data_IF_963899060503
#
_entry.id   IF_963899060503
#
_cell.length_a   1.000
_cell.length_b   1.000
_cell.length_c   1.000
_cell.angle_alpha   90.00
_cell.angle_beta   90.00
_cell.angle_gamma   90.00
#
_symmetry.space_group_name_H-M   'P 1'
#
loop_
_entity.id
_entity.type
_entity.pdbx_description
1 polymer ?
#
# COMPACT_ATOMS: atom_id res chain seq x y z
N UNK A 1 -30.77 10.80 -14.37
CA UNK A 1 -30.05 12.15 -13.75
C UNK A 1 -29.33 11.01 -12.47
N UNK A 2 -28.09 11.24 -13.17
CA UNK A 2 -27.17 10.42 -12.81
C UNK A 2 -26.50 11.36 -11.68
N UNK A 3 -27.18 10.93 -10.47
CA UNK A 3 -26.22 11.47 -9.08
C UNK A 3 -25.01 11.55 -8.54
N UNK A 4 -24.08 12.35 -9.05
CA UNK A 4 -23.04 12.56 -8.47
C UNK A 4 -22.80 11.80 -7.09
N UNK A 5 -22.05 10.95 -6.82
CA UNK A 5 -22.06 10.33 -5.77
C UNK A 5 -20.90 11.39 -4.39
N UNK A 6 -21.27 11.96 -3.28
CA UNK A 6 -20.15 12.72 -2.79
C UNK A 6 -19.09 12.21 -2.41
N UNK A 7 -18.31 12.96 -1.92
CA UNK A 7 -16.94 12.16 -1.13
C UNK A 7 -17.17 11.70 -0.02
N UNK A 8 -18.33 12.15 0.92
CA UNK A 8 -18.57 11.14 1.73
C UNK A 8 -19.30 9.75 1.71
N UNK A 9 -20.20 9.77 0.30
CA UNK A 9 -21.05 8.63 -0.19
C UNK A 9 -20.07 7.94 -0.42
N UNK A 10 -18.99 7.91 -1.38
CA UNK A 10 -18.24 7.12 -1.19
C UNK A 10 -17.24 6.46 -0.57
N UNK A 11 -16.87 7.12 0.77
CA UNK A 11 -16.19 6.49 2.40
C UNK A 11 -16.96 5.85 2.71
N UNK A 12 -18.53 6.09 2.77
CA UNK A 12 -19.34 5.11 2.98
C UNK A 12 -19.60 3.71 2.81
N UNK A 13 -19.42 4.06 1.25
CA UNK A 13 -19.95 2.82 0.70
C UNK A 13 -18.52 2.10 0.89
N UNK A 14 -17.39 2.72 0.29
CA UNK A 14 -15.94 1.65 1.29
C UNK A 14 -16.14 1.16 2.76
N UNK A 15 -16.55 1.74 3.45
CA UNK A 15 -16.26 1.85 4.65
C UNK A 15 -17.42 0.07 4.88
N UNK A 16 -18.44 0.54 4.09
CA UNK A 16 -19.69 -0.75 4.08
C UNK A 16 -18.84 -2.19 3.93
N UNK A 17 -18.29 -1.74 2.38
CA UNK A 17 -17.53 -2.30 1.35
C UNK A 17 -16.23 -3.40 2.71
N UNK A 18 -15.61 -2.92 2.94
CA UNK A 18 -14.63 -3.30 4.17
C UNK A 18 -15.34 -4.07 5.63
N UNK A 19 -16.59 -3.72 5.78
CA UNK A 19 -17.02 -4.41 6.79
C UNK A 19 -17.85 -5.77 6.41
N UNK A 20 -18.36 -5.56 5.44
CA UNK A 20 -18.52 -6.73 4.74
C UNK A 20 -17.93 -8.11 4.36
N UNK A 21 -16.33 -7.20 3.76
CA UNK A 21 -15.47 -8.06 3.74
C UNK A 21 -14.87 -9.03 5.04
N UNK A 22 -14.86 -7.88 5.90
CA UNK A 22 -14.32 -8.36 7.60
C UNK A 22 -15.37 -9.61 7.75
N UNK A 23 -16.68 -9.58 7.70
CA UNK A 23 -17.60 -10.18 7.90
C UNK A 23 -17.16 -11.53 6.94
N UNK A 24 -17.68 -11.31 6.03
CA UNK A 24 -16.94 -12.53 5.02
C UNK A 24 -15.56 -13.64 5.53
N UNK A 25 -15.06 -13.11 5.39
CA UNK A 25 -13.50 -13.87 6.51
C UNK A 25 -13.59 -14.13 7.52
N UNK A 26 -14.59 -13.76 8.32
CA UNK A 26 -14.66 -13.82 10.01
C UNK A 26 -15.31 -15.57 9.63
N UNK A 27 -16.70 -15.54 8.26
CA UNK A 27 -17.42 -17.00 8.15
C UNK A 27 -16.52 -17.83 8.07
N UNK A 28 -15.49 -17.57 6.76
CA UNK A 28 -14.70 -18.23 6.62
C UNK A 28 -13.92 -19.34 7.43
N UNK A 29 -13.28 -18.41 8.35
CA UNK A 29 -12.71 -18.53 9.45
C UNK A 29 -13.01 -19.39 10.55
N UNK A 30 -14.51 -19.47 10.61
CA UNK A 30 -15.34 -20.33 11.56
C UNK A 30 -16.17 -21.66 10.86
N UNK A 31 -16.36 -21.12 9.38
CA UNK A 31 -16.32 -22.78 8.94
C UNK A 31 -15.72 -23.23 8.19
N UNK A 32 -14.76 -23.03 7.54
CA UNK A 32 -13.67 -23.59 6.83
C UNK A 32 -12.37 -24.73 7.76
N UNK A 33 -12.36 -25.75 7.74
CA UNK A 33 -11.43 -26.17 8.38
C UNK A 33 -10.38 -26.78 6.83
N UNK A 34 -9.18 -26.88 7.29
CA UNK A 34 -8.44 -26.80 6.34
C UNK A 34 -8.24 -26.71 4.51
N UNK A 35 -9.03 -25.42 4.65
CA UNK A 35 -9.99 -24.88 3.44
C UNK A 35 -10.71 -25.62 2.58
N UNK A 36 -11.47 -26.58 3.12
CA UNK A 36 -12.76 -27.08 2.75
C UNK A 36 -14.24 -26.44 3.86
N UNK A 37 -14.98 -26.36 3.14
CA UNK A 37 -16.40 -25.93 3.54
C UNK A 37 -17.11 -26.94 3.93
N UNK A 38 -17.90 -27.01 5.41
CA UNK A 38 -18.37 -28.14 5.33
C UNK A 38 -19.82 -28.20 4.94
N UNK A 39 -20.43 -27.04 4.84
CA UNK A 39 -21.38 -26.65 3.70
C UNK A 39 -21.78 -26.12 2.86
N UNK A 40 -21.74 -26.14 1.98
CA UNK A 40 -22.22 -25.58 0.34
C UNK A 40 -23.03 -24.23 0.62
N UNK A 41 -24.01 -24.68 1.36
CA UNK A 41 -24.92 -22.93 1.60
C UNK A 41 -24.04 -22.00 2.22
N UNK A 42 -23.10 -22.01 3.14
CA UNK A 42 -22.07 -21.30 3.46
C UNK A 42 -21.30 -20.80 2.46
N UNK A 43 -20.73 -21.62 1.62
CA UNK A 43 -19.63 -20.92 0.62
C UNK A 43 -20.48 -20.24 -0.53
N UNK A 44 -21.37 -20.94 -1.05
CA UNK A 44 -21.93 -19.89 -1.86
C UNK A 44 -22.93 -18.50 -1.08
N UNK A 45 -22.62 -18.56 -0.43
CA UNK A 45 -23.16 -16.83 0.91
C UNK A 45 -21.96 -16.55 0.80
N UNK A 46 -20.90 -16.72 0.62
CA UNK A 46 -19.33 -16.33 1.16
C UNK A 46 -19.00 -15.50 -0.50
N UNK A 47 -19.37 -16.83 -1.28
CA UNK A 47 -18.91 -16.57 -2.77
C UNK A 47 -20.15 -15.31 -3.40
N UNK A 48 -21.34 -15.39 -3.19
CA UNK A 48 -21.61 -14.11 -3.23
C UNK A 48 -21.33 -12.94 -2.76
N UNK A 49 -20.80 -12.86 -1.86
CA UNK A 49 -20.75 -11.95 -0.51
C UNK A 49 -19.37 -11.09 -1.81
N UNK A 50 -18.08 -11.62 -1.89
CA UNK A 50 -16.74 -11.54 -2.91
C UNK A 50 -17.23 -10.64 -3.46
N UNK A 51 -18.83 -11.77 -4.34
CA UNK A 51 -19.35 -11.17 -6.06
C UNK A 51 -19.71 -9.75 -5.87
N UNK A 52 -20.98 -9.11 -4.74
CA UNK A 52 -21.02 -7.75 -4.35
C UNK A 52 -20.29 -6.53 -4.41
N UNK A 53 -19.35 -7.38 -3.50
CA UNK A 53 -17.99 -6.12 -3.13
C UNK A 53 -17.32 -5.88 -4.58
N UNK A 54 -16.96 -6.76 -5.47
CA UNK A 54 -16.36 -6.41 -6.73
C UNK A 54 -17.33 -5.53 -7.26
N UNK A 55 -18.06 -6.06 -7.56
CA UNK A 55 -19.82 -4.83 -7.93
C UNK A 55 -19.26 -3.80 -8.05
N UNK A 56 -19.17 -3.44 -6.42
CA UNK A 56 -19.31 -2.22 -5.74
C UNK A 56 -18.25 -1.27 -5.71
N UNK A 57 -16.77 -2.12 -5.76
CA UNK A 57 -15.49 -1.27 -5.91
C UNK A 57 -15.83 -1.09 -7.75
N UNK A 58 -15.73 -1.94 -9.10
CA UNK A 58 -16.22 -1.65 -9.72
C UNK A 58 -17.35 -0.66 -9.97
N UNK A 59 -17.88 -0.40 -9.59
CA UNK A 59 -18.93 0.95 -9.93
C UNK A 59 -18.67 2.38 -9.25
N UNK A 60 -17.91 2.28 -7.86
CA UNK A 60 -17.43 3.15 -7.90
C UNK A 60 -16.15 3.50 -8.52
N UNK A 61 -15.24 2.90 -9.43
CA UNK A 61 -14.42 3.04 -10.24
C UNK A 61 -15.26 4.10 -11.07
N UNK A 62 -16.31 3.26 -11.80
CA UNK A 62 -17.09 3.99 -12.51
C UNK A 62 -17.50 5.74 -12.70
N UNK A 63 -17.70 5.81 -11.27
CA UNK A 63 -17.86 6.99 -10.92
C UNK A 63 -16.85 8.13 -10.75
N UNK A 64 -15.50 7.52 -10.61
CA UNK A 64 -14.48 8.60 -10.42
C UNK A 64 -14.74 9.61 -11.60
N UNK A 65 -14.64 10.79 -11.76
CA UNK A 65 -14.85 11.80 -12.93
C UNK A 65 -13.57 11.82 -13.37
N UNK A 66 -13.67 11.37 -14.98
CA UNK A 66 -12.42 11.12 -16.07
C UNK A 66 -12.11 12.67 -15.43
N UNK A 67 -11.03 12.97 -15.07
CA UNK A 67 -9.57 14.11 -15.67
C UNK A 67 -10.26 14.90 -17.08
N UNK A 68 -11.00 16.20 -17.01
CA UNK A 68 -11.71 17.28 -17.58
C UNK A 68 -10.56 17.83 -18.30
N UNK A 69 -9.57 18.07 -19.11
CA UNK A 69 -8.86 18.95 -19.81
C UNK A 69 -9.39 20.44 -19.81
N UNK A 70 -9.18 21.75 -19.21
CA UNK A 70 -10.16 23.13 -19.50
C UNK A 70 -8.92 24.17 -20.55
N UNK A 71 -7.74 23.29 -20.79
CA UNK A 71 -7.37 23.87 -21.90
C UNK A 71 -7.76 23.92 -23.42
N UNK A 72 -7.70 25.32 -23.76
CA UNK A 72 -8.40 25.78 -24.89
C UNK A 72 -7.05 25.66 -26.13
N UNK A 73 -7.55 24.89 -27.20
CA UNK A 73 -7.29 24.01 -28.17
C UNK A 73 -6.37 25.55 -29.33
N UNK A 74 -6.83 26.65 -29.11
CA UNK A 74 -6.57 27.62 -29.81
C UNK A 74 -5.42 28.46 -29.38
N UNK A 75 -4.64 28.34 -28.05
CA UNK A 75 -3.76 29.57 -27.28
C UNK A 75 -2.56 28.61 -26.84
N UNK A 76 -1.63 27.81 -28.14
CA UNK A 76 -0.74 26.95 -27.59
C UNK A 76 0.61 27.96 -27.51
N UNK A 77 0.87 28.78 -26.17
CA UNK A 77 2.06 29.06 -25.26
C UNK A 77 2.48 27.71 -24.79
N UNK A 78 3.76 27.36 -25.46
CA UNK A 78 4.26 26.51 -24.80
C UNK A 78 4.49 26.82 -23.55
N UNK A 79 4.36 25.97 -22.83
CA UNK A 79 4.50 26.14 -20.90
C UNK A 79 3.21 26.75 -20.38
N UNK A 80 2.36 26.08 -20.28
CA UNK A 80 1.64 25.52 -18.62
C UNK A 80 1.39 24.21 -18.64
N UNK A 81 1.65 23.37 -17.57
CA UNK A 81 1.69 21.95 -17.62
C UNK A 81 0.26 21.35 -17.46
N UNK A 82 -0.71 21.16 -18.04
CA UNK A 82 -1.89 20.98 -18.37
C UNK A 82 -1.45 19.23 -17.71
N UNK A 83 -2.00 18.79 -16.69
CA UNK A 83 -1.40 17.45 -16.22
C UNK A 83 -2.74 16.69 -17.17
N UNK A 84 -3.72 16.81 -17.90
CA UNK A 84 -4.30 16.19 -18.59
C UNK A 84 -4.35 15.87 -20.14
N UNK A 85 -3.54 16.94 -20.79
CA UNK A 85 -3.20 17.16 -22.13
C UNK A 85 -2.19 16.11 -22.02
N UNK A 86 -1.02 16.49 -21.48
CA UNK A 86 -0.13 15.59 -20.97
C UNK A 86 0.01 14.36 -20.37
N UNK A 87 -1.07 13.29 -20.67
CA UNK A 87 -0.74 12.53 -18.98
C UNK A 87 0.60 11.47 -19.26
N UNK A 88 1.37 12.10 -18.42
CA UNK A 88 2.70 11.80 -18.50
C UNK A 88 1.88 10.28 -17.71
N UNK A 89 2.73 9.22 -18.17
CA UNK A 89 2.05 7.92 -17.59
C UNK A 89 2.35 8.14 -15.72
N UNK A 90 0.59 7.60 -15.31
CA UNK A 90 0.77 7.77 -14.18
C UNK A 90 1.40 6.89 -13.54
N UNK A 91 2.69 7.29 -13.07
CA UNK A 91 3.95 6.71 -12.17
C UNK A 91 3.14 7.12 -10.63
N UNK A 92 1.69 6.17 -10.30
CA UNK A 92 1.32 6.31 -9.26
C UNK A 92 2.46 6.65 -7.86
N UNK A 93 1.84 7.91 -7.33
CA UNK A 93 3.25 8.65 -6.41
C UNK A 93 3.73 6.78 -4.94
N UNK A 94 4.71 6.56 -5.29
CA UNK A 94 5.30 5.59 -5.07
C UNK A 94 7.03 6.00 -4.71
N UNK A 95 7.21 6.34 -4.26
CA UNK A 95 9.16 6.80 -4.04
C UNK A 95 9.51 5.44 -3.98
N UNK A 96 9.16 4.23 -4.07
CA UNK A 96 9.52 2.66 -4.68
C UNK A 96 10.40 2.29 -5.97
N UNK A 97 11.50 1.80 -5.96
CA UNK A 97 12.06 1.53 -7.32
C UNK A 97 12.07 -0.07 -6.94
N UNK A 98 12.43 -0.90 -8.15
CA UNK A 98 13.02 -2.45 -8.59
C UNK A 98 14.28 -2.29 -7.62
N UNK A 99 14.24 -3.64 -6.75
CA UNK A 99 15.48 -3.51 -5.96
C UNK A 99 16.39 -3.85 -6.29
N UNK A 100 16.66 -4.07 -8.15
CA UNK A 100 18.02 -4.22 -9.00
C UNK A 100 18.86 -2.64 -8.94
N UNK A 101 17.68 -1.54 -8.71
CA UNK A 101 18.51 -0.34 -8.71
C UNK A 101 18.68 0.28 -7.37
N UNK A 102 18.67 -0.55 -6.16
CA UNK A 102 19.00 0.30 -5.08
C UNK A 102 20.78 -0.02 -4.61
N UNK A 103 20.98 1.45 -4.14
CA UNK A 103 22.25 1.12 -3.66
C UNK A 103 23.22 -0.13 -2.64
N UNK A 104 23.89 -0.76 -3.33
CA UNK A 104 24.17 -1.97 -2.19
C UNK A 104 25.65 -1.05 -1.77
N UNK A 105 25.92 0.33 -1.24
CA UNK A 105 26.89 0.56 -0.20
C UNK A 105 26.33 -0.03 1.59
N UNK A 106 25.33 -0.26 1.75
CA UNK A 106 25.09 -0.36 3.19
C UNK A 106 24.60 0.90 3.87
N UNK A 107 23.40 1.45 2.74
CA UNK A 107 22.85 2.68 3.37
C UNK A 107 21.63 1.86 3.96
N UNK A 108 20.96 2.50 5.01
CA UNK A 108 19.57 1.88 5.29
C UNK A 108 18.59 1.96 4.36
N UNK A 109 17.47 1.57 3.93
CA UNK A 109 16.42 2.02 2.69
C UNK A 109 15.19 1.37 3.31
N UNK A 110 14.00 2.44 3.26
CA UNK A 110 13.03 1.29 3.29
C UNK A 110 12.48 0.37 1.89
N UNK A 111 12.09 -1.13 2.76
CA UNK A 111 12.25 -2.19 1.58
C UNK A 111 10.64 -2.61 1.80
N UNK A 112 10.24 -3.38 0.49
CA UNK A 112 9.25 -3.89 0.46
C UNK A 112 9.43 -5.59 0.20
N UNK A 113 9.45 -6.30 1.03
CA UNK A 113 10.41 -7.66 1.51
C UNK A 113 10.20 -8.54 2.60
N UNK A 114 10.08 -9.98 2.06
CA UNK A 114 10.27 -10.67 3.18
C UNK A 114 11.07 -11.56 3.71
N UNK A 115 11.15 -11.88 4.99
CA UNK A 115 11.96 -12.61 5.29
C UNK A 115 12.05 -14.36 4.58
N UNK A 116 13.14 -14.27 4.86
CA UNK A 116 13.69 -15.55 3.55
C UNK A 116 12.78 -16.99 4.14
N UNK A 117 12.04 -17.36 5.51
CA UNK A 117 11.02 -17.99 6.05
C UNK A 117 10.00 -17.82 6.27
N UNK A 118 9.80 -16.35 5.18
CA UNK A 118 8.07 -15.80 5.34
C UNK A 118 7.56 -16.26 4.09
N UNK A 119 6.39 -15.92 4.19
CA UNK A 119 5.04 -15.73 2.92
C UNK A 119 4.35 -15.00 2.78
N UNK A 120 4.77 -13.57 3.54
CA UNK A 120 4.30 -12.59 3.62
C UNK A 120 5.18 -11.53 3.04
N UNK A 121 5.25 -10.76 2.79
CA UNK A 121 5.80 -9.37 2.45
C UNK A 121 5.75 -8.49 2.93
N UNK A 122 6.56 -7.42 4.10
CA UNK A 122 6.18 -6.07 5.20
C UNK A 122 6.71 -5.10 4.51
N UNK A 123 6.35 -4.22 4.43
CA UNK A 123 7.31 -3.08 4.86
C UNK A 123 8.64 -2.90 5.79
N UNK A 124 10.08 -2.69 5.50
CA UNK A 124 10.78 -3.00 6.73
C UNK A 124 12.18 -2.16 5.95
N UNK A 125 13.03 -1.26 7.33
CA UNK A 125 14.37 -0.89 7.05
C UNK A 125 15.31 -1.81 7.35
N UNK A 126 16.08 -1.80 5.79
CA UNK A 126 17.29 -2.55 5.45
C UNK A 126 18.20 -2.38 4.80
N UNK A 127 19.89 -2.89 5.53
CA UNK A 127 20.60 -2.47 4.70
C UNK A 127 21.62 -3.62 3.44
N UNK A 128 22.40 -3.42 3.06
CA UNK A 128 23.25 -4.36 2.25
C UNK A 128 24.28 -4.72 3.35
N UNK A 129 24.75 -6.00 3.06
CA UNK A 129 25.65 -6.27 3.76
C UNK A 129 26.60 -7.57 2.99
N UNK A 130 28.05 -6.48 2.46
CA UNK A 130 28.43 -6.67 1.24
C UNK A 130 29.32 -7.96 1.85
N UNK A 131 29.81 -8.25 2.73
CA UNK A 131 30.83 -9.51 3.77
C UNK A 131 29.62 -10.82 3.09
N UNK A 132 28.52 -10.94 3.23
CA UNK A 132 27.18 -11.78 2.70
C UNK A 132 26.82 -11.93 1.57
N UNK A 133 27.04 -10.86 0.84
CA UNK A 133 26.42 -10.57 -0.40
C UNK A 133 24.54 -10.69 -0.37
N UNK A 134 24.25 -9.96 0.94
CA UNK A 134 22.51 -10.43 1.52
C UNK A 134 22.21 -8.84 2.12
N UNK A 135 20.97 -8.64 1.79
CA UNK A 135 19.57 -7.61 2.44
C UNK A 135 19.61 -8.22 3.95
N UNK A 136 19.69 -7.21 4.81
CA UNK A 136 19.61 -7.93 6.21
C UNK A 136 18.51 -6.64 6.98
N UNK A 137 17.98 -7.06 7.84
CA UNK A 137 17.14 -6.39 8.91
C UNK A 137 17.72 -6.39 10.11
N UNK A 138 18.25 -5.09 10.07
CA UNK A 138 18.70 -4.85 11.86
C UNK A 138 18.13 -3.83 12.62
N UNK A 139 16.93 -3.80 13.13
CA UNK A 139 16.21 -2.74 13.78
C UNK A 139 16.84 -2.52 14.96
N UNK A 140 17.18 -3.24 15.56
CA UNK A 140 17.89 -2.98 16.89
C UNK A 140 19.27 -3.67 17.31
N UNK A 141 20.08 -2.77 18.09
CA UNK A 141 21.74 -3.52 18.25
C UNK A 141 21.72 -4.75 19.04
N UNK A 142 20.88 -5.70 19.52
CA UNK A 142 20.88 -6.77 20.22
C UNK A 142 19.77 -7.67 19.43
N UNK A 143 19.43 -7.26 18.13
CA UNK A 143 18.59 -8.33 17.85
C UNK A 143 19.59 -9.07 16.56
N UNK A 144 19.19 -10.36 16.35
CA UNK A 144 19.71 -11.13 15.48
C UNK A 144 19.61 -10.53 14.27
N UNK A 145 20.77 -10.81 13.18
CA UNK A 145 20.48 -10.34 12.09
C UNK A 145 19.15 -11.05 11.05
N UNK A 146 18.51 -10.59 10.25
CA UNK A 146 17.50 -11.41 10.01
C UNK A 146 18.08 -10.94 8.18
N UNK A 147 18.12 -12.32 7.50
CA UNK A 147 18.05 -11.78 5.88
C UNK A 147 16.61 -11.37 5.08
N UNK A 148 16.50 -10.54 4.83
CA UNK A 148 15.57 -10.23 4.02
C UNK A 148 15.25 -10.50 2.39
N UNK A 149 14.61 -10.69 1.55
CA UNK A 149 14.12 -10.64 0.19
C UNK A 149 13.57 -9.77 -0.27
N UNK A 150 14.34 -8.81 -0.77
CA UNK A 150 13.01 -7.28 -0.72
C UNK A 150 12.60 -7.84 -2.59
N UNK A 151 11.49 -6.98 -2.67
CA UNK A 151 11.54 -6.90 -4.29
C UNK A 151 11.36 -5.58 -4.20
N UNK A 152 10.99 -4.31 -3.37
CA UNK A 152 10.94 -2.95 -4.01
C UNK A 152 11.49 -2.39 -2.89
N UNK A 153 12.14 -1.05 -3.08
CA UNK A 153 12.83 -0.05 -2.24
C UNK A 153 12.68 1.41 -2.30
N UNK A 154 12.83 2.26 -1.06
CA UNK A 154 12.53 3.31 -1.66
C UNK A 154 13.44 4.25 -0.46
N UNK A 155 14.13 5.38 -0.77
CA UNK A 155 15.19 5.99 0.01
C UNK A 155 14.21 5.86 1.29
N UNK A 156 15.17 6.29 2.24
CA UNK A 156 14.66 6.37 4.23
C UNK A 156 14.39 7.90 3.85
N UNK A 157 13.20 8.40 4.36
CA UNK A 157 12.75 9.17 4.30
C UNK A 157 13.64 10.02 5.47
N UNK A 158 13.94 11.75 5.45
CA UNK A 158 14.96 12.44 6.69
C UNK A 158 14.17 12.01 8.25
N UNK A 159 14.71 11.83 9.24
CA UNK A 159 14.55 11.68 10.35
C UNK A 159 14.13 13.35 11.01
N UNK A 160 12.69 12.98 11.10
CA UNK A 160 12.16 14.96 11.74
C UNK A 160 12.89 15.10 13.29
N UNK A 161 14.06 15.83 13.52
CA UNK A 161 14.85 15.82 14.26
C UNK A 161 14.18 16.24 15.57
N UNK A 162 12.99 17.30 15.01
CA UNK A 162 12.22 17.88 16.22
C UNK A 162 11.62 17.28 17.05
N UNK A 163 10.71 16.68 16.35
CA UNK A 163 10.24 14.90 17.17
C UNK A 163 11.02 14.27 18.26
N UNK A 164 12.06 14.01 17.71
CA UNK A 164 13.40 13.37 18.29
C UNK A 164 13.90 13.86 19.86
N UNK A 165 13.92 15.69 19.99
CA UNK A 165 14.21 16.30 20.63
C UNK A 165 13.11 16.59 21.64
N UNK A 166 11.29 16.34 20.93
CA UNK A 166 10.60 16.89 21.84
C UNK A 166 10.60 15.05 22.52
N UNK A 167 10.55 14.08 22.28
CA UNK A 167 10.93 13.17 23.04
C UNK A 167 11.83 13.32 24.04
N UNK A 168 12.97 13.82 24.05
CA UNK A 168 13.66 13.12 25.05
C UNK A 168 14.00 14.82 26.36
N UNK A 169 12.83 15.85 25.98
CA UNK A 169 12.26 16.79 26.92
C UNK A 169 11.49 16.11 27.86
N UNK A 170 10.51 15.30 27.12
CA UNK A 170 9.73 14.45 28.22
C UNK A 170 10.66 13.31 29.63
N UNK A 171 11.70 12.94 29.25
CA UNK A 171 12.27 12.24 30.17
C UNK A 171 13.21 12.90 31.78
N UNK A 172 13.22 13.86 31.26
CA UNK A 172 13.89 14.94 32.51
C UNK A 172 12.84 15.09 33.66
N UNK A 173 11.44 14.64 33.48
CA UNK A 173 10.77 15.07 34.83
C UNK A 173 9.87 13.75 35.50
N UNK A 174 10.85 12.71 35.39
CA UNK A 174 10.33 11.21 36.34
C UNK A 174 11.11 11.38 37.54
#
# INVERSE_FOLDING_TARGET
MNKTLTAADRATIMDACQSISRSADALKAGCSIDGEWPDADDKAFYDAELRLLGRLTALLAAQQPEPQCTCDMRTRVLGDGCEVCQPEPRAEVTGWQPIETAPKDGTPLVMFARYVHATASIVVVASWLENYGMWVNQSFSCAPVQQVVPSHWMARPEFPIDAALAQRQGEDHV
#
